data_IF_159540547634
#
_entry.id   IF_159540547634
#
_cell.length_a   1.000
_cell.length_b   1.000
_cell.length_c   1.000
_cell.angle_alpha   90.00
_cell.angle_beta   90.00
_cell.angle_gamma   90.00
#
_symmetry.space_group_name_H-M   'P 1'
#
loop_
_entity.id
_entity.type
_entity.pdbx_description
1 polymer ?
#
# COMPACT_ATOMS: atom_id res chain seq x y z
N UNK A 1 -6.57 51.29 -11.80
CA UNK A 1 -6.39 50.17 -12.67
C UNK A 1 -5.03 49.28 -12.12
N UNK A 2 -5.21 48.32 -11.46
CA UNK A 2 -4.20 46.99 -10.84
C UNK A 2 -4.11 46.22 -11.57
N UNK A 3 -3.12 46.22 -12.62
CA UNK A 3 -3.14 44.78 -13.57
C UNK A 3 -2.56 43.43 -12.41
N UNK A 4 -2.95 42.77 -12.58
CA UNK A 4 -2.92 41.54 -12.06
C UNK A 4 -2.39 40.45 -13.18
N UNK A 5 -1.12 40.55 -13.09
CA UNK A 5 -0.16 39.32 -13.88
C UNK A 5 -0.57 38.16 -13.66
N UNK A 6 -1.47 37.11 -14.56
CA UNK A 6 -1.61 35.85 -13.83
C UNK A 6 -0.48 35.50 -14.28
N UNK A 7 0.08 34.39 -13.21
CA UNK A 7 1.65 33.70 -12.96
C UNK A 7 0.81 32.38 -13.72
N UNK A 8 1.55 32.43 -14.70
CA UNK A 8 0.96 30.58 -14.96
C UNK A 8 2.26 29.58 -14.20
N UNK A 9 1.34 28.91 -13.63
CA UNK A 9 2.14 27.74 -13.18
C UNK A 9 2.26 26.89 -14.19
N UNK A 10 3.42 26.70 -14.52
CA UNK A 10 4.33 25.70 -15.71
C UNK A 10 4.18 24.18 -14.74
N UNK A 11 3.36 23.47 -15.13
CA UNK A 11 2.99 21.98 -14.56
C UNK A 11 4.41 21.54 -15.51
N UNK A 12 5.90 21.32 -14.91
CA UNK A 12 6.67 20.58 -15.56
C UNK A 12 6.13 19.20 -15.34
N UNK A 13 5.90 18.37 -16.44
CA UNK A 13 5.92 17.35 -16.69
C UNK A 13 6.64 16.41 -16.83
N UNK A 14 7.87 16.03 -15.52
CA UNK A 14 8.78 15.45 -15.85
C UNK A 14 7.92 14.19 -15.79
N UNK A 15 7.85 12.73 -16.76
CA UNK A 15 7.61 11.64 -16.90
C UNK A 15 8.81 11.24 -15.75
N UNK A 16 8.12 10.45 -14.74
CA UNK A 16 8.96 9.83 -14.05
C UNK A 16 9.15 8.37 -14.56
N UNK A 17 10.36 8.39 -14.76
CA UNK A 17 11.02 6.85 -14.96
C UNK A 17 10.23 6.32 -13.92
N UNK A 18 8.98 5.79 -14.01
CA UNK A 18 8.20 4.57 -13.27
C UNK A 18 8.97 3.14 -13.50
N UNK A 19 9.89 3.04 -12.51
CA UNK A 19 10.81 1.73 -12.47
C UNK A 19 9.73 1.10 -11.70
N UNK A 20 8.68 0.50 -11.78
CA UNK A 20 7.22 -0.63 -11.17
C UNK A 20 8.37 -1.63 -10.40
N UNK A 21 9.45 -2.26 -11.12
CA UNK A 21 9.64 -3.18 -10.55
C UNK A 21 11.14 -3.56 -11.23
N UNK A 22 12.27 -4.07 -10.32
CA UNK A 22 13.40 -4.04 -10.58
C UNK A 22 13.66 -5.90 -10.37
N UNK A 23 14.24 -6.70 -11.27
CA UNK A 23 14.12 -8.04 -11.30
C UNK A 23 16.16 -8.21 -10.64
N UNK A 24 15.87 -9.01 -9.85
CA UNK A 24 17.24 -9.34 -9.16
C UNK A 24 17.57 -10.86 -9.53
N UNK A 25 18.10 -10.71 -10.58
CA UNK A 25 17.93 -11.74 -11.62
C UNK A 25 16.96 -12.90 -11.89
N UNK A 26 17.05 -14.07 -12.06
CA UNK A 26 16.20 -14.77 -12.54
C UNK A 26 15.21 -15.13 -11.49
N UNK A 27 15.31 -14.77 -10.27
CA UNK A 27 14.92 -15.58 -9.09
C UNK A 27 13.92 -14.47 -8.18
N UNK A 28 14.19 -13.48 -8.53
CA UNK A 28 14.54 -12.85 -7.52
C UNK A 28 13.70 -11.30 -7.90
N UNK A 29 12.11 -10.59 -7.68
CA UNK A 29 11.35 -9.30 -8.08
C UNK A 29 11.88 -8.07 -6.87
N UNK A 30 12.41 -7.17 -7.23
CA UNK A 30 12.22 -5.71 -6.08
C UNK A 30 11.30 -5.07 -6.40
N UNK A 31 9.76 -4.84 -5.89
CA UNK A 31 9.38 -3.72 -6.19
C UNK A 31 8.79 -2.68 -5.07
N UNK A 32 8.43 -1.59 -5.79
CA UNK A 32 8.05 -0.48 -4.51
C UNK A 32 7.11 0.43 -5.15
N UNK A 33 5.92 1.00 -3.99
CA UNK A 33 5.07 1.59 -4.23
C UNK A 33 4.99 3.09 -3.18
N UNK A 34 4.78 4.16 -3.62
CA UNK A 34 4.14 5.00 -2.71
C UNK A 34 3.63 6.67 -3.51
N UNK A 35 2.88 7.52 -2.21
CA UNK A 35 2.49 8.71 -2.93
C UNK A 35 2.97 9.56 -1.24
N UNK A 36 3.24 10.94 -1.96
CA UNK A 36 3.59 12.21 -1.26
C UNK A 36 1.76 12.58 -1.04
N UNK A 37 2.12 13.40 -0.26
CA UNK A 37 0.81 13.95 0.67
C UNK A 37 1.01 15.20 1.04
N UNK A 38 -0.35 16.14 1.23
CA UNK A 38 0.01 17.92 1.77
C UNK A 38 -1.66 17.63 2.85
N UNK A 39 -1.86 17.60 3.51
CA UNK A 39 -3.40 17.82 4.40
C UNK A 39 -2.86 18.65 5.60
N UNK A 40 -4.36 19.46 5.41
CA UNK A 40 -4.88 20.44 6.63
C UNK A 40 -6.48 20.73 6.77
N UNK A 41 -6.35 20.69 8.29
CA UNK A 41 -8.10 21.01 8.25
C UNK A 41 -8.23 22.00 8.85
N UNK A 42 -9.37 22.07 8.99
CA UNK A 42 -9.60 23.91 9.67
C UNK A 42 -10.73 23.47 11.53
N UNK A 43 -10.56 22.04 11.55
CA UNK A 43 -10.69 21.91 12.76
C UNK A 43 -9.70 21.42 13.75
N UNK A 44 -9.18 21.85 15.13
CA UNK A 44 -7.98 21.54 15.81
C UNK A 44 -8.25 20.43 16.01
N UNK A 45 -9.74 19.80 16.37
CA UNK A 45 -9.63 18.07 16.73
C UNK A 45 -9.70 17.36 15.48
N UNK A 46 -8.75 16.58 15.46
CA UNK A 46 -8.18 15.57 14.28
C UNK A 46 -9.63 14.74 14.39
N UNK A 47 -10.41 14.81 13.10
CA UNK A 47 -11.92 13.88 12.63
C UNK A 47 -11.47 12.91 11.73
N UNK A 48 -10.26 12.43 11.49
CA UNK A 48 -9.59 11.05 11.15
C UNK A 48 -9.10 10.29 12.43
N UNK A 49 -9.63 9.25 12.90
CA UNK A 49 -8.93 7.97 13.52
C UNK A 49 -7.69 7.87 12.72
N UNK A 50 -6.26 7.68 13.47
CA UNK A 50 -4.37 7.57 13.07
C UNK A 50 -4.46 8.58 11.92
N UNK A 51 -5.08 9.37 11.69
CA UNK A 51 -4.51 9.86 10.53
C UNK A 51 -3.57 11.84 11.06
N UNK A 52 -3.99 12.03 12.48
CA UNK A 52 -3.97 13.26 13.37
C UNK A 52 -3.54 14.60 12.23
N UNK A 53 -4.46 14.70 11.27
CA UNK A 53 -4.71 15.86 10.53
C UNK A 53 -6.06 16.58 11.54
N UNK A 54 -4.64 18.42 11.37
CA UNK A 54 -4.89 19.39 12.61
C UNK A 54 -5.27 20.47 11.33
N UNK A 55 -5.09 21.60 12.55
CA UNK A 55 -4.97 23.03 11.38
C UNK A 55 -3.63 23.60 10.96
N UNK A 56 -2.89 22.72 11.17
CA UNK A 56 -1.63 22.42 10.56
C UNK A 56 -1.26 22.11 9.77
N UNK A 57 -0.32 22.51 8.96
CA UNK A 57 0.26 21.70 7.83
C UNK A 57 0.93 20.79 8.15
N UNK A 58 0.51 19.73 7.84
CA UNK A 58 0.76 17.93 7.83
C UNK A 58 1.32 17.33 6.17
N UNK A 59 2.67 17.09 6.01
CA UNK A 59 3.29 16.72 4.74
C UNK A 59 3.19 14.94 4.86
N UNK A 60 2.80 14.33 6.26
CA UNK A 60 3.13 12.95 6.59
C UNK A 60 1.88 12.40 6.59
N UNK A 61 1.15 13.04 7.14
CA UNK A 61 -0.42 12.44 7.36
C UNK A 61 -1.48 11.02 6.10
N UNK A 62 -1.04 11.37 4.88
CA UNK A 62 -1.32 10.71 3.72
C UNK A 62 -0.27 10.07 3.17
N UNK A 63 0.59 10.44 3.51
CA UNK A 63 2.44 9.67 3.11
C UNK A 63 2.63 8.12 3.23
N UNK A 64 2.41 7.37 2.05
CA UNK A 64 2.89 5.69 2.05
C UNK A 64 3.95 5.68 1.37
N UNK A 65 4.45 4.64 1.79
CA UNK A 65 5.34 4.24 1.02
C UNK A 65 5.69 2.54 1.21
N UNK A 66 5.70 1.98 0.05
CA UNK A 66 6.29 0.54 0.93
C UNK A 66 7.22 -0.24 -0.41
N UNK A 67 7.57 -1.73 0.23
CA UNK A 67 8.77 -2.19 -0.64
C UNK A 67 8.23 -3.71 -0.60
N UNK A 68 8.43 -4.66 -1.41
CA UNK A 68 8.25 -5.45 -1.69
C UNK A 68 9.37 -6.03 -2.01
N UNK A 69 9.81 -7.69 -1.55
CA UNK A 69 10.57 -8.25 -2.47
C UNK A 69 10.12 -9.45 -2.43
N UNK A 70 9.97 -10.14 -3.91
CA UNK A 70 9.88 -11.78 -4.06
C UNK A 70 10.91 -12.39 -4.75
N UNK A 71 10.51 -14.01 -4.38
CA UNK A 71 11.63 -14.80 -4.38
C UNK A 71 10.74 -16.04 -4.91
N UNK A 72 11.31 -16.86 -6.48
CA UNK A 72 10.76 -17.36 -7.07
C UNK A 72 11.32 -18.38 -7.52
N UNK A 73 11.02 -19.74 -7.37
CA UNK A 73 11.53 -20.87 -7.41
C UNK A 73 11.36 -22.36 -7.85
N UNK A 74 11.36 -22.55 -8.54
CA UNK A 74 10.85 -23.59 -8.98
C UNK A 74 9.16 -23.44 -8.64
N UNK A 75 8.39 -24.67 -7.91
CA UNK A 75 7.19 -24.06 -7.20
C UNK A 75 6.54 -23.72 -6.50
N UNK A 76 7.80 -23.00 -5.18
CA UNK A 76 8.40 -22.22 -4.37
C UNK A 76 7.90 -20.71 -4.39
N UNK A 77 7.21 -19.86 -3.71
CA UNK A 77 7.36 -18.42 -4.18
C UNK A 77 7.39 -17.76 -2.41
N UNK A 78 8.21 -17.11 -2.01
CA UNK A 78 8.30 -16.43 -0.66
C UNK A 78 8.13 -14.96 -1.05
N UNK A 79 7.68 -13.75 -0.37
CA UNK A 79 7.45 -12.57 -0.47
C UNK A 79 7.25 -11.92 0.93
N UNK A 80 7.67 -10.71 0.77
CA UNK A 80 7.56 -10.15 1.69
C UNK A 80 7.68 -8.95 1.64
N UNK A 81 6.73 -7.66 2.23
CA UNK A 81 6.28 -6.37 2.21
C UNK A 81 6.37 -5.75 3.52
N UNK A 82 7.18 -4.48 3.27
CA UNK A 82 7.70 -3.71 4.50
C UNK A 82 6.52 -2.23 3.80
N UNK A 83 5.76 -1.36 4.78
CA UNK A 83 5.38 -0.51 4.26
C UNK A 83 4.92 0.35 5.58
N UNK A 84 5.63 1.65 5.23
CA UNK A 84 5.80 3.16 6.32
C UNK A 84 3.97 3.53 5.26
N UNK A 85 2.63 3.05 6.66
CA UNK A 85 1.57 3.43 6.95
C UNK A 85 1.23 4.87 7.13
N UNK A 86 0.88 5.38 6.93
CA UNK A 86 -0.09 6.55 7.03
C UNK A 86 -0.10 6.84 8.50
N UNK A 87 -0.15 6.42 9.43
CA UNK A 87 -0.04 6.91 10.88
C UNK A 87 0.61 6.19 11.56
N UNK A 88 1.60 5.92 10.81
CA UNK A 88 3.21 5.05 11.43
C UNK A 88 4.01 6.39 11.44
N UNK A 89 5.29 6.06 12.03
CA UNK A 89 6.59 7.26 11.76
C UNK A 89 7.44 6.30 10.56
N UNK A 90 7.85 7.02 10.15
CA UNK A 90 9.17 6.97 9.37
C UNK A 90 10.47 6.04 9.76
N UNK A 91 10.41 5.93 11.28
CA UNK A 91 11.06 4.77 11.99
C UNK A 91 10.24 3.47 12.15
N UNK A 92 9.63 3.64 12.29
CA UNK A 92 8.51 2.45 12.23
C UNK A 92 7.69 1.93 11.83
N UNK A 93 8.31 0.92 10.20
CA UNK A 93 7.41 0.49 9.45
C UNK A 93 6.68 -0.46 9.51
N UNK A 94 6.04 -1.11 9.28
CA UNK A 94 4.93 -2.36 9.33
C UNK A 94 5.18 -3.04 8.17
N UNK A 95 5.46 -4.37 8.81
CA UNK A 95 6.11 -5.63 7.67
C UNK A 95 4.32 -6.34 7.73
N UNK A 96 3.70 -6.15 6.50
CA UNK A 96 2.19 -6.35 6.22
C UNK A 96 2.10 -8.08 6.17
N UNK A 97 3.01 -8.40 5.42
CA UNK A 97 3.04 -10.09 5.03
C UNK A 97 4.79 -10.16 4.61
N UNK A 98 5.01 -11.82 5.08
CA UNK A 98 6.11 -12.05 5.02
C UNK A 98 5.67 -13.59 5.27
N UNK A 99 5.38 -14.48 4.04
CA UNK A 99 4.86 -15.60 3.85
C UNK A 99 5.73 -16.66 2.50
N UNK A 100 6.03 -17.56 3.38
CA UNK A 100 5.94 -18.71 1.56
C UNK A 100 4.57 -19.66 1.07
N UNK A 101 4.89 -19.69 -0.35
CA UNK A 101 4.08 -20.52 -1.01
C UNK A 101 4.45 -21.83 -2.00
N UNK A 102 3.55 -22.37 -1.83
CA UNK A 102 3.70 -23.76 -2.62
C UNK A 102 2.37 -23.97 -3.43
N UNK A 103 3.26 -23.97 -5.06
CA UNK A 103 1.91 -24.42 -5.66
C UNK A 103 2.18 -25.89 -6.66
N UNK A 104 1.43 -26.39 -6.31
CA UNK A 104 0.98 -27.38 -6.97
C UNK A 104 -0.06 -28.22 -7.69
N UNK A 105 0.08 -27.99 -9.19
CA UNK A 105 -1.22 -28.10 -10.64
C UNK A 105 -2.62 -26.85 -10.04
N UNK A 106 -3.34 -27.18 -9.33
CA UNK A 106 -4.44 -26.76 -9.35
C UNK A 106 -4.66 -26.29 -7.39
N UNK A 107 -3.65 -26.49 -6.69
CA UNK A 107 -3.60 -26.23 -5.51
C UNK A 107 -2.42 -25.27 -4.63
N UNK A 108 -2.57 -24.28 -4.15
CA UNK A 108 -1.63 -23.03 -3.41
C UNK A 108 -1.68 -23.24 -1.86
N UNK A 109 -0.84 -23.84 -1.90
CA UNK A 109 -0.44 -23.91 -0.05
C UNK A 109 0.45 -22.79 0.47
N UNK A 110 -0.05 -21.92 1.65
CA UNK A 110 0.43 -20.64 1.75
C UNK A 110 0.74 -20.77 3.33
N UNK A 111 2.00 -20.35 4.22
CA UNK A 111 2.30 -20.18 5.50
C UNK A 111 2.97 -18.86 5.64
N UNK A 112 2.51 -18.42 7.28
CA UNK A 112 3.50 -17.45 7.41
C UNK A 112 1.90 -15.84 7.87
N UNK A 113 2.85 -14.61 7.89
CA UNK A 113 1.86 -13.80 7.72
C UNK A 113 1.21 -13.52 6.35
N UNK A 114 0.09 -13.28 6.43
CA UNK A 114 -0.71 -13.27 5.43
C UNK A 114 -1.70 -12.64 5.47
N UNK A 115 -1.97 -11.36 4.11
CA UNK A 115 -3.13 -10.76 4.14
C UNK A 115 -4.64 -10.86 4.33
N UNK A 116 -5.12 -10.58 5.59
CA UNK A 116 -6.58 -10.50 5.66
C UNK A 116 -7.40 -9.88 5.02
N UNK A 117 -7.94 -10.92 3.98
CA UNK A 117 -8.92 -10.30 2.65
C UNK A 117 -10.13 -9.69 3.03
N UNK A 118 -10.48 -8.91 3.79
CA UNK A 118 -11.59 -8.53 4.72
C UNK A 118 -12.63 -7.23 4.10
N UNK A 119 -11.70 -6.95 3.17
CA UNK A 119 -12.22 -6.10 2.29
C UNK A 119 -11.79 -6.03 1.06
N UNK A 120 -12.91 -5.62 0.36
CA UNK A 120 -12.40 -4.92 -1.31
C UNK A 120 -10.91 -4.69 -1.69
N UNK A 121 -10.30 -3.54 -0.85
CA UNK A 121 -9.35 -3.34 -1.40
C UNK A 121 -8.66 -3.65 -0.21
N UNK A 122 -8.55 -4.47 0.46
CA UNK A 122 -7.59 -5.18 1.22
C UNK A 122 -6.24 -5.36 0.74
N UNK A 123 -6.53 -6.19 -0.55
CA UNK A 123 -4.98 -6.71 -1.44
C UNK A 123 -4.04 -5.57 -1.75
N UNK A 124 -4.87 -4.73 -1.47
CA UNK A 124 -4.37 -3.07 -2.67
C UNK A 124 -4.42 -1.67 -1.62
N UNK A 125 -5.04 -1.75 -0.19
CA UNK A 125 -4.92 -0.85 0.95
C UNK A 125 -4.28 0.47 0.65
N UNK A 126 -2.91 -0.19 0.53
CA UNK A 126 -2.10 1.29 0.24
C UNK A 126 -1.27 1.50 -0.95
N UNK A 127 -1.73 0.39 -1.83
CA UNK A 127 -1.38 1.39 -2.94
C UNK A 127 -2.48 2.20 -3.93
N UNK A 128 -2.44 3.19 -3.58
CA UNK A 128 -3.46 5.00 -3.64
C UNK A 128 -3.57 4.88 -5.21
N UNK A 129 -2.55 4.03 -6.17
CA UNK A 129 -3.20 4.27 -7.35
C UNK A 129 -4.05 3.14 -7.72
N UNK A 130 -4.18 2.44 -7.04
CA UNK A 130 -4.93 1.65 -7.09
C UNK A 130 -6.87 1.73 -7.63
N UNK A 131 -6.78 2.84 -6.72
CA UNK A 131 -8.49 3.30 -6.49
C UNK A 131 -8.60 5.16 -6.67
N UNK A 132 -9.74 5.32 -7.00
CA UNK A 132 -9.72 6.58 -7.54
C UNK A 132 -10.46 7.33 -6.41
N UNK A 133 -10.59 7.40 -5.32
CA UNK A 133 -11.15 8.26 -3.63
C UNK A 133 -9.25 8.59 -3.03
N UNK A 134 -9.39 9.54 -2.90
CA UNK A 134 -8.00 9.80 -1.92
C UNK A 134 -7.68 8.98 -1.01
N UNK A 135 -9.21 8.53 -0.20
CA UNK A 135 -8.87 7.76 0.66
C UNK A 135 -9.92 6.85 0.93
N UNK A 136 -10.30 5.21 1.41
CA UNK A 136 -10.85 4.20 1.29
C UNK A 136 -11.74 4.84 2.37
N UNK A 137 -12.95 4.75 2.33
CA UNK A 137 -13.90 4.66 3.11
C UNK A 137 -13.68 4.35 4.83
N UNK A 138 -12.95 5.45 5.65
CA UNK A 138 -12.69 5.23 6.95
C UNK A 138 -13.67 4.49 7.96
N UNK A 139 -14.57 4.11 7.96
CA UNK A 139 -15.99 3.72 8.33
C UNK A 139 -15.77 2.49 8.02
N UNK A 140 -15.78 1.94 6.91
CA UNK A 140 -14.72 0.35 6.78
C UNK A 140 -13.78 0.08 6.99
N UNK A 141 -12.74 0.51 6.33
CA UNK A 141 -11.73 0.24 7.06
C UNK A 141 -10.63 0.25 8.21
N UNK A 142 -11.45 1.11 8.50
CA UNK A 142 -10.78 1.40 10.13
C UNK A 142 -11.85 0.60 11.19
N UNK A 143 -12.62 0.41 10.91
CA UNK A 143 -13.72 -0.37 11.95
C UNK A 143 -13.05 -1.96 12.12
N UNK A 144 -12.09 -2.49 12.17
CA UNK A 144 -10.80 -3.70 12.54
C UNK A 144 -9.91 -3.37 13.21
N UNK A 145 -9.82 -2.18 13.85
CA UNK A 145 -8.83 -1.94 14.53
C UNK A 145 -7.06 -1.87 13.81
N UNK A 146 -7.53 -1.86 12.38
CA UNK A 146 -6.06 -1.74 11.71
C UNK A 146 -5.90 -2.86 11.39
N UNK A 147 -6.35 -4.07 11.88
CA UNK A 147 -6.40 -5.79 11.30
C UNK A 147 -5.83 -5.78 9.49
N UNK A 148 -4.56 -5.87 8.96
CA UNK A 148 -4.36 -5.83 7.88
C UNK A 148 -4.32 -7.59 7.32
N UNK A 149 -3.22 -8.04 8.20
CA UNK A 149 -2.69 -9.53 8.27
C UNK A 149 -3.64 -10.68 9.49
N UNK A 150 -2.76 -11.81 9.08
CA UNK A 150 -3.41 -13.39 10.10
C UNK A 150 -1.78 -13.75 9.98
N UNK A 151 -1.46 -14.70 11.39
CA UNK A 151 -0.31 -15.64 11.31
C UNK A 151 -0.84 -17.22 11.01
N UNK A 152 -0.58 -17.43 10.09
CA UNK A 152 -1.00 -19.08 9.90
C UNK A 152 -0.91 -19.47 8.35
N UNK A 153 -1.76 -20.32 8.15
CA UNK A 153 -1.86 -20.94 6.48
C UNK A 153 -2.88 -21.04 5.30
N UNK A 154 -2.97 -20.87 4.29
CA UNK A 154 -4.18 -20.99 3.46
C UNK A 154 -3.50 -22.26 2.41
N UNK A 155 -4.81 -22.63 2.08
CA UNK A 155 -4.87 -23.54 0.85
C UNK A 155 -6.07 -23.14 -0.12
N UNK A 156 -5.56 -23.09 -0.92
CA UNK A 156 -6.42 -22.06 -2.34
C UNK A 156 -6.72 -23.56 -3.76
N UNK A 157 -7.95 -23.91 -3.98
CA UNK A 157 -7.94 -24.78 -5.14
C UNK A 157 -8.43 -23.84 -5.75
N UNK A 158 -7.96 -23.86 -7.37
CA UNK A 158 -8.33 -23.34 -8.21
C UNK A 158 -8.81 -23.94 -9.63
N UNK A 159 -9.93 -23.94 -10.31
CA UNK A 159 -10.53 -24.88 -11.81
C UNK A 159 -11.29 -23.80 -12.55
N UNK A 160 -10.72 -23.90 -13.88
CA UNK A 160 -11.51 -23.00 -14.93
C UNK A 160 -12.69 -24.38 -15.48
N UNK A 161 -13.97 -23.28 -15.01
CA UNK A 161 -14.86 -23.67 -16.18
C UNK A 161 -15.60 -23.86 -17.31
N UNK A 162 -14.88 -23.33 -18.08
CA UNK A 162 -14.96 -22.88 -19.44
C UNK A 162 -15.97 -21.97 -20.11
#
# INVERSE_FOLDING_TARGET
MKNWIPLLLGAIFTTPYAIANIDLGEYATLSGFGSTSWSKSDNAMPLLIHREIDDNDCFDCDTTFGLQLDLYYDNIRASAQLVKRPQDNWSDPELEWAYLAYNLENWTFQIGRLRAPLFLYSEYYYVGQAYTPSRPPTEVYSSILGITYYEGGSITWTQDLG
#
